data_IF_662524258900
#
_entry.id   IF_662524258900
#
_cell.length_a   1.000
_cell.length_b   1.000
_cell.length_c   1.000
_cell.angle_alpha   90.00
_cell.angle_beta   90.00
_cell.angle_gamma   90.00
#
_symmetry.space_group_name_H-M   'P 1'
#
loop_
_entity.id
_entity.type
_entity.pdbx_description
1 polymer ?
#
# COMPACT_ATOMS: atom_id res chain seq x y z
N UNK A 1 -3.48 35.95 -39.27
CA UNK A 1 -2.89 36.66 -37.75
C UNK A 1 -2.05 35.72 -37.20
N UNK A 2 -0.85 36.56 -36.99
CA UNK A 2 0.67 35.98 -36.28
C UNK A 2 0.37 36.34 -34.70
N UNK A 3 1.03 35.20 -33.81
CA UNK A 3 1.19 35.71 -32.86
C UNK A 3 2.17 34.59 -31.99
N UNK A 4 2.95 33.97 -31.68
CA UNK A 4 3.43 34.10 -30.92
C UNK A 4 3.74 33.45 -29.25
N UNK A 5 4.52 32.15 -28.95
CA UNK A 5 4.96 32.39 -27.69
C UNK A 5 4.59 32.95 -26.85
N UNK A 6 4.81 32.42 -25.59
CA UNK A 6 4.50 33.03 -24.11
C UNK A 6 5.17 32.16 -22.98
N UNK A 7 6.32 31.73 -23.33
CA UNK A 7 7.11 31.67 -22.37
C UNK A 7 7.69 32.65 -22.22
N UNK A 8 7.85 33.04 -21.05
CA UNK A 8 9.22 34.03 -20.61
C UNK A 8 8.65 35.57 -20.37
N UNK A 9 8.49 35.95 -19.07
CA UNK A 9 8.42 37.56 -18.95
C UNK A 9 6.71 38.10 -18.58
N UNK A 10 6.50 37.57 -17.40
CA UNK A 10 5.96 38.44 -16.36
C UNK A 10 6.84 39.03 -15.60
N UNK A 11 7.50 39.71 -16.09
CA UNK A 11 9.10 40.50 -15.01
C UNK A 11 8.36 41.42 -14.97
N UNK A 12 8.72 41.93 -13.89
CA UNK A 12 8.65 43.46 -13.39
C UNK A 12 7.27 43.77 -12.71
N UNK A 13 7.40 43.69 -11.39
CA UNK A 13 6.97 45.30 -10.63
C UNK A 13 7.29 44.71 -9.46
N UNK A 14 8.44 45.15 -8.46
CA UNK A 14 9.04 45.72 -7.94
C UNK A 14 8.19 46.66 -7.08
N UNK A 15 7.87 46.48 -5.82
CA UNK A 15 7.69 47.68 -5.05
C UNK A 15 8.09 46.80 -3.74
N UNK A 16 9.10 47.49 -3.08
CA UNK A 16 10.19 46.26 -1.89
C UNK A 16 9.03 46.36 -0.22
N UNK A 17 9.31 45.33 -0.44
CA UNK A 17 8.90 44.95 1.39
C UNK A 17 9.77 43.85 1.79
N UNK A 18 10.39 44.16 3.07
CA UNK A 18 11.78 43.66 3.79
C UNK A 18 12.09 42.16 4.07
N UNK A 19 12.62 41.41 4.20
CA UNK A 19 12.38 40.15 4.27
C UNK A 19 12.38 39.49 6.01
N UNK A 20 12.56 40.79 6.47
CA UNK A 20 12.52 39.91 7.83
C UNK A 20 11.36 39.85 8.50
N UNK A 21 10.12 40.00 8.40
CA UNK A 21 8.78 39.71 9.25
C UNK A 21 7.53 38.91 8.40
N UNK A 22 8.33 37.52 8.33
CA UNK A 22 6.77 36.45 8.03
C UNK A 22 7.79 35.19 8.95
N UNK A 23 8.27 34.95 9.95
CA UNK A 23 9.49 34.17 10.43
C UNK A 23 7.68 33.93 11.50
N UNK A 24 6.90 34.01 11.69
CA UNK A 24 5.98 33.42 13.07
C UNK A 24 4.47 33.70 13.06
N UNK A 25 4.09 33.27 11.33
CA UNK A 25 2.44 32.78 11.19
C UNK A 25 2.08 31.58 10.20
N UNK A 26 2.89 30.20 10.41
CA UNK A 26 2.56 29.58 9.72
C UNK A 26 2.94 28.31 10.84
N UNK A 27 2.59 28.58 11.90
CA UNK A 27 2.24 27.16 12.72
C UNK A 27 0.91 27.19 12.37
N UNK A 28 0.67 25.25 12.19
CA UNK A 28 -0.25 24.74 12.76
C UNK A 28 -1.18 23.93 11.98
N UNK A 29 -1.19 23.47 11.05
CA UNK A 29 -2.12 22.52 9.84
C UNK A 29 -1.13 21.71 8.86
N UNK A 30 0.01 21.43 9.70
CA UNK A 30 0.65 20.29 8.29
C UNK A 30 1.74 19.16 9.28
N UNK A 31 0.88 19.02 10.68
CA UNK A 31 2.03 18.62 11.21
C UNK A 31 1.00 17.29 12.17
N UNK A 32 0.15 16.62 11.23
CA UNK A 32 -0.75 15.68 12.00
C UNK A 32 -0.86 14.45 11.38
N UNK A 33 0.17 13.98 10.21
CA UNK A 33 0.66 12.34 9.84
C UNK A 33 1.70 11.84 9.93
N UNK A 34 2.92 13.02 10.75
CA UNK A 34 4.26 12.65 10.66
C UNK A 34 4.80 11.67 11.91
N UNK A 35 4.02 10.96 12.40
CA UNK A 35 4.32 9.72 13.15
C UNK A 35 5.99 9.12 13.21
N UNK A 36 6.65 10.09 13.68
CA UNK A 36 7.66 9.87 14.81
C UNK A 36 8.37 8.41 14.20
N UNK A 37 9.29 8.54 12.93
CA UNK A 37 10.52 7.49 12.87
C UNK A 37 11.13 7.37 13.60
N UNK A 38 10.93 6.39 14.97
CA UNK A 38 12.06 5.97 16.30
C UNK A 38 12.99 4.99 15.45
N UNK A 39 13.79 4.62 15.71
CA UNK A 39 15.24 3.61 14.50
C UNK A 39 14.29 2.86 15.19
N UNK A 40 13.45 1.71 14.74
CA UNK A 40 13.30 0.49 15.24
C UNK A 40 14.34 -0.47 14.95
N UNK A 41 14.63 -0.98 16.09
CA UNK A 41 15.40 -2.25 15.96
C UNK A 41 15.46 -2.88 15.01
N UNK A 42 15.71 -4.05 14.06
CA UNK A 42 15.10 -5.16 13.81
C UNK A 42 14.28 -5.92 14.15
N UNK A 43 13.61 -6.32 15.17
CA UNK A 43 12.98 -7.04 15.37
C UNK A 43 12.01 -7.89 14.33
N UNK A 44 12.54 -9.05 14.09
CA UNK A 44 11.68 -9.67 12.60
C UNK A 44 10.57 -9.65 13.16
N UNK A 45 9.59 -9.25 11.75
CA UNK A 45 8.74 -9.09 11.42
C UNK A 45 7.12 -10.26 11.79
N UNK A 46 6.97 -10.11 13.09
CA UNK A 46 6.25 -10.97 13.73
C UNK A 46 5.13 -11.52 12.79
N UNK A 47 5.39 -12.81 12.19
CA UNK A 47 4.03 -13.46 11.11
C UNK A 47 3.27 -13.50 11.59
N UNK A 48 2.23 -12.14 10.77
CA UNK A 48 0.61 -12.39 11.01
C UNK A 48 0.10 -13.39 10.35
N UNK A 49 -1.13 -14.21 10.40
CA UNK A 49 -1.64 -14.32 9.47
C UNK A 49 -2.05 -13.83 8.13
N UNK A 50 -2.34 -12.90 8.37
CA UNK A 50 -2.88 -11.78 7.32
C UNK A 50 -1.45 -11.84 5.94
N UNK A 51 0.45 -11.26 6.72
CA UNK A 51 1.46 -11.20 6.24
C UNK A 51 1.51 -12.69 5.63
N UNK A 52 1.26 -13.62 6.15
CA UNK A 52 1.44 -15.14 5.44
C UNK A 52 0.71 -15.38 4.48
N UNK A 53 -0.67 -14.97 4.34
CA UNK A 53 -1.40 -15.28 3.53
C UNK A 53 -1.19 -14.45 2.06
N UNK A 54 -0.67 -12.99 2.56
CA UNK A 54 -0.12 -12.55 1.18
C UNK A 54 0.91 -12.63 0.60
N UNK A 55 2.11 -13.08 1.69
CA UNK A 55 3.38 -13.83 1.11
C UNK A 55 2.71 -15.54 0.00
N UNK A 56 1.92 -16.17 0.94
CA UNK A 56 1.29 -17.69 -0.03
C UNK A 56 0.72 -17.50 -1.48
N UNK A 57 -0.41 -16.29 -1.65
CA UNK A 57 -0.76 -15.97 -2.39
C UNK A 57 -0.46 -15.78 -3.51
N UNK A 58 1.05 -14.92 -3.55
CA UNK A 58 1.71 -14.79 -4.46
C UNK A 58 2.57 -16.01 -5.49
N UNK A 59 2.56 -17.21 -4.49
CA UNK A 59 2.45 -18.36 -5.07
C UNK A 59 1.61 -19.24 -5.98
N UNK A 60 2.09 -19.23 -7.19
CA UNK A 60 0.77 -19.51 -8.20
C UNK A 60 1.12 -20.48 -8.19
N UNK A 61 1.82 -21.37 -7.99
CA UNK A 61 1.71 -23.49 -7.74
C UNK A 61 0.37 -23.26 -6.57
N UNK A 62 -0.32 -23.15 -5.07
CA UNK A 62 -0.04 -23.20 -4.11
C UNK A 62 -1.80 -23.17 -4.04
N UNK A 63 -2.73 -23.12 -5.22
CA UNK A 63 -4.02 -23.59 -4.96
C UNK A 63 -5.07 -22.02 -3.66
N UNK A 64 -6.05 -22.63 -3.21
CA UNK A 64 -6.54 -21.23 -2.23
C UNK A 64 -6.56 -22.30 -0.99
N UNK A 65 -6.85 -23.32 -1.37
CA UNK A 65 -6.90 -24.37 -0.27
C UNK A 65 -5.80 -25.19 0.39
N UNK A 66 -4.48 -25.55 -0.29
CA UNK A 66 -3.37 -25.30 0.14
C UNK A 66 -2.86 -24.30 0.90
N UNK A 67 -2.85 -22.92 0.68
CA UNK A 67 -2.98 -22.14 1.68
C UNK A 67 -3.53 -22.10 2.85
N UNK A 68 -4.75 -22.34 3.07
CA UNK A 68 -6.03 -22.76 3.86
C UNK A 68 -4.70 -23.77 4.95
N UNK A 69 -4.70 -24.71 4.70
CA UNK A 69 -3.93 -25.81 5.30
C UNK A 69 -2.74 -25.61 5.95
N UNK A 70 -1.80 -24.86 4.99
CA UNK A 70 -0.15 -23.94 5.27
C UNK A 70 -0.87 -22.88 6.15
N UNK A 71 -1.62 -22.65 6.51
CA UNK A 71 -1.87 -21.38 7.72
C UNK A 71 -2.66 -21.97 9.01
N UNK A 72 -3.00 -22.83 8.89
CA UNK A 72 -3.98 -23.60 9.54
C UNK A 72 -2.58 -24.50 10.54
N UNK A 73 -1.77 -24.99 10.23
CA UNK A 73 -0.61 -25.84 10.59
C UNK A 73 -0.02 -25.01 10.98
N UNK A 74 0.78 -23.69 10.59
CA UNK A 74 1.21 -22.53 11.35
C UNK A 74 0.73 -21.83 12.42
N UNK A 75 -0.23 -21.98 12.17
CA UNK A 75 -1.46 -20.74 13.41
C UNK A 75 -2.44 -21.70 13.73
N UNK A 76 -2.60 -23.01 14.78
CA UNK A 76 -3.23 -23.74 15.24
C UNK A 76 -4.71 -23.37 15.49
N UNK A 77 -4.89 -21.77 15.90
CA UNK A 77 -6.02 -20.70 16.23
C UNK A 77 -6.80 -20.00 14.88
N UNK A 78 -6.29 -20.33 14.04
CA UNK A 78 -6.27 -19.23 12.86
C UNK A 78 -8.14 -19.90 11.67
N UNK A 79 -8.62 -18.97 12.22
CA UNK A 79 -9.92 -19.66 11.08
C UNK A 79 -10.15 -19.15 9.87
N UNK A 80 -9.11 -19.28 9.34
CA UNK A 80 -8.66 -19.02 7.83
C UNK A 80 -9.31 -19.61 6.74
N UNK A 81 -10.30 -19.04 6.08
CA UNK A 81 -10.85 -19.66 4.87
C UNK A 81 -10.93 -19.92 3.58
N UNK A 82 -11.32 -20.60 2.68
CA UNK A 82 -11.04 -20.19 1.30
C UNK A 82 -11.55 -18.82 1.01
N UNK A 83 -12.69 -18.44 1.51
CA UNK A 83 -13.30 -17.25 0.86
C UNK A 83 -12.69 -16.26 1.63
N UNK A 84 -11.82 -16.04 2.53
CA UNK A 84 -11.09 -14.87 2.86
C UNK A 84 -9.60 -14.84 2.48
N UNK A 85 -9.08 -15.98 1.85
CA UNK A 85 -8.09 -15.51 1.24
C UNK A 85 -8.12 -15.32 -0.30
N UNK A 86 -9.08 -15.66 -0.98
CA UNK A 86 -9.72 -15.11 -2.06
C UNK A 86 -9.88 -13.54 -1.86
N UNK A 87 -10.25 -13.27 -1.06
CA UNK A 87 -10.97 -11.64 -0.38
C UNK A 87 -9.26 -10.77 -0.60
N UNK A 88 -8.70 -11.98 0.24
CA UNK A 88 -7.36 -10.38 0.37
C UNK A 88 -6.64 -11.23 -0.90
N UNK A 89 -6.43 -12.01 -1.80
CA UNK A 89 -6.10 -11.94 -3.21
C UNK A 89 -6.74 -10.86 -4.23
N UNK A 90 -8.15 -10.71 -4.12
CA UNK A 90 -8.88 -9.92 -4.63
C UNK A 90 -8.24 -8.33 -4.54
N UNK A 91 -8.00 -8.23 -3.40
CA UNK A 91 -7.94 -6.78 -2.40
C UNK A 91 -6.54 -6.39 -3.01
N UNK A 92 -5.31 -7.14 -3.25
CA UNK A 92 -4.10 -6.94 -3.66
C UNK A 92 -4.06 -6.71 -5.30
N UNK A 93 -4.90 -7.57 -5.91
CA UNK A 93 -5.16 -7.45 -7.35
C UNK A 93 -6.10 -5.72 -7.82
N UNK A 94 -6.57 -5.44 -6.30
CA UNK A 94 -6.95 -3.79 -6.56
C UNK A 94 -6.16 -3.07 -6.35
N UNK A 95 -5.02 -3.39 -5.28
CA UNK A 95 -4.23 -2.62 -4.76
C UNK A 95 -2.79 -2.47 -6.17
N UNK A 96 -3.18 -3.06 -7.24
CA UNK A 96 -2.03 -3.15 -7.99
C UNK A 96 -1.05 -4.28 -8.36
N UNK A 97 -1.18 -5.23 -7.14
CA UNK A 97 -0.13 -5.95 -7.07
C UNK A 97 -0.42 -7.39 -7.88
N UNK A 98 0.42 -7.70 -8.41
CA UNK A 98 0.36 -8.88 -9.38
C UNK A 98 0.50 -10.11 -8.43
N UNK A 99 -1.04 -10.75 -8.26
CA UNK A 99 -1.41 -11.83 -7.70
C UNK A 99 -2.23 -12.71 -8.96
N UNK A 100 -1.79 -13.95 -8.82
CA UNK A 100 -2.02 -15.18 -10.06
C UNK A 100 -3.55 -15.37 -10.05
N UNK A 101 -3.87 -14.87 -11.37
CA UNK A 101 -5.41 -15.72 -11.08
C UNK A 101 -5.60 -17.12 -10.89
N UNK A 102 -5.69 -17.93 -9.84
CA UNK A 102 -6.14 -19.17 -9.72
C UNK A 102 -8.32 -19.60 -10.25
N UNK A 103 -7.69 -20.33 -11.45
CA UNK A 103 -8.96 -20.58 -12.27
C UNK A 103 -9.74 -21.61 -10.77
N UNK A 104 -10.81 -21.83 -10.57
CA UNK A 104 -11.41 -22.63 -9.57
C UNK A 104 -11.66 -23.66 -10.86
N UNK A 105 -11.31 -24.78 -10.68
CA UNK A 105 -11.66 -26.41 -11.50
C UNK A 105 -13.46 -26.39 -11.21
N UNK A 106 -14.10 -25.85 -11.89
CA UNK A 106 -15.11 -26.14 -12.01
C UNK A 106 -15.37 -28.10 -12.27
N UNK A 107 -15.74 -28.64 -10.98
CA UNK A 107 -16.01 -30.03 -11.45
C UNK A 107 -15.27 -31.07 -10.05
N UNK A 108 -14.58 -30.46 -8.68
CA UNK A 108 -13.95 -31.46 -8.33
C UNK A 108 -15.04 -31.52 -7.17
N UNK A 109 -16.28 -31.69 -7.32
CA UNK A 109 -17.20 -32.70 -6.62
C UNK A 109 -16.84 -34.37 -6.89
N UNK A 110 -16.14 -35.36 -5.62
CA UNK A 110 -16.27 -36.30 -5.57
C UNK A 110 -16.70 -36.99 -4.37
#
# INVERSE_FOLDING_TARGET
MSKKTFTDAVSAVLHGQDPDQVADKVLAEVAASAEVQKPAEVKEPRMTIGSAVTELVMDATLSYDAIVQIIRGKFTDAQTSRRSVASVAARLRKEGVEVPLRRQQKGETA
#
